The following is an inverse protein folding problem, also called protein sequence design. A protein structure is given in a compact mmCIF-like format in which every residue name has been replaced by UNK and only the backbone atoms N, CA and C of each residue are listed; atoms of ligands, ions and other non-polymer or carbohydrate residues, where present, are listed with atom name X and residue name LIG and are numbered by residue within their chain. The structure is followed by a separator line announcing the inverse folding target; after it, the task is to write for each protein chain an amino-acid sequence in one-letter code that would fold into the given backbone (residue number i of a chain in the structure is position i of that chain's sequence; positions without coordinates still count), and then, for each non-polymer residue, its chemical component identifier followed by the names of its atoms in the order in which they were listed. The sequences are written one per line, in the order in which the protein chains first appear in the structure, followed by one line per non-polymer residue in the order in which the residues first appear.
data_IF_538276855254
#
_entry.id   IF_538276855254
#
_cell.length_a   1.000
_cell.length_b   1.000
_cell.length_c   1.000
_cell.angle_alpha   90.00
_cell.angle_beta   90.00
_cell.angle_gamma   90.00
#
_symmetry.space_group_name_H-M   'P 1'
#
loop_
_entity.id
_entity.type
_entity.pdbx_description
1 polymer ?
#
# COMPACT_ATOMS: atom_id res chain seq x y z
N UNK A 1 -42.65 -108.14 46.41
CA UNK A 1 -41.61 -107.52 46.23
C UNK A 1 -41.31 -106.69 45.08
N UNK A 2 -41.07 -105.55 45.38
CA UNK A 2 -41.31 -104.26 44.26
C UNK A 2 -40.38 -103.57 44.45
N UNK A 3 -39.32 -103.47 43.13
CA UNK A 3 -38.61 -102.94 43.43
C UNK A 3 -38.50 -101.63 42.24
N UNK A 4 -38.55 -100.56 43.51
CA UNK A 4 -38.70 -98.97 42.49
C UNK A 4 -37.10 -98.47 41.96
N UNK A 5 -37.05 -98.52 40.59
CA UNK A 5 -35.47 -97.93 40.28
C UNK A 5 -35.88 -95.94 40.12
N UNK A 6 -35.13 -95.95 40.87
CA UNK A 6 -35.17 -94.10 40.82
C UNK A 6 -34.34 -93.96 39.80
N UNK A 7 -35.00 -93.46 38.70
CA UNK A 7 -34.06 -92.24 37.49
C UNK A 7 -33.72 -90.74 38.24
N UNK A 8 -32.60 -90.85 38.30
CA UNK A 8 -31.79 -90.01 38.34
C UNK A 8 -31.56 -88.96 37.38
N UNK A 9 -32.49 -87.83 36.96
CA UNK A 9 -32.22 -86.67 36.47
C UNK A 9 -30.61 -85.87 36.10
N UNK A 10 -29.96 -86.26 34.75
CA UNK A 10 -29.05 -85.62 34.65
C UNK A 10 -28.82 -84.26 35.16
N UNK A 11 -27.88 -83.73 35.65
CA UNK A 11 -27.99 -82.22 36.46
C UNK A 11 -27.93 -81.47 34.65
N UNK A 12 -28.82 -80.44 34.71
CA UNK A 12 -28.55 -79.65 33.95
C UNK A 12 -27.53 -78.58 33.89
N UNK A 13 -26.22 -78.73 33.36
CA UNK A 13 -25.13 -77.35 33.63
C UNK A 13 -25.67 -76.55 33.64
N UNK A 14 -25.66 -75.52 35.07
CA UNK A 14 -25.93 -74.60 35.34
C UNK A 14 -24.94 -73.01 34.72
N UNK A 15 -24.47 -73.72 34.03
CA UNK A 15 -23.01 -72.97 33.40
C UNK A 15 -23.20 -71.85 32.09
N UNK A 16 -24.52 -72.41 31.54
CA UNK A 16 -24.44 -71.53 30.23
C UNK A 16 -25.21 -70.52 30.38
N UNK A 17 -26.16 -70.53 31.51
CA UNK A 17 -26.97 -69.34 32.19
C UNK A 17 -25.46 -67.62 32.23
N UNK A 18 -25.01 -68.18 33.14
CA UNK A 18 -23.43 -67.01 33.65
C UNK A 18 -22.84 -66.76 32.52
N UNK A 19 -22.59 -67.69 31.53
CA UNK A 19 -21.78 -67.14 30.41
C UNK A 19 -22.50 -66.27 29.51
N UNK A 20 -23.79 -67.10 29.29
CA UNK A 20 -24.37 -65.87 28.43
C UNK A 20 -25.43 -64.55 29.21
N UNK A 21 -25.27 -64.56 30.37
CA UNK A 21 -25.54 -63.03 30.92
C UNK A 21 -23.87 -62.13 31.21
N UNK A 22 -22.97 -62.88 30.74
CA UNK A 22 -21.61 -62.38 31.12
C UNK A 22 -21.54 -62.00 29.77
N UNK A 23 -21.73 -62.64 28.28
CA UNK A 23 -21.91 -62.38 26.87
C UNK A 23 -22.43 -60.79 26.76
N UNK A 24 -23.79 -60.87 27.44
CA UNK A 24 -24.67 -59.60 27.46
C UNK A 24 -24.13 -57.83 27.58
N UNK A 25 -23.56 -58.40 29.27
CA UNK A 25 -22.98 -57.16 30.01
C UNK A 25 -21.69 -56.75 29.11
N UNK A 26 -20.93 -57.93 28.81
CA UNK A 26 -19.67 -57.58 27.34
C UNK A 26 -20.56 -56.64 26.60
N UNK A 27 -21.53 -57.13 25.88
CA UNK A 27 -21.87 -56.39 24.65
C UNK A 27 -22.37 -54.77 24.99
N UNK A 28 -23.10 -55.13 26.21
CA UNK A 28 -23.52 -53.92 26.80
C UNK A 28 -22.78 -52.79 27.01
N UNK A 29 -21.43 -53.52 27.84
CA UNK A 29 -20.37 -52.24 27.80
C UNK A 29 -19.13 -52.04 26.65
N UNK A 30 -19.12 -52.92 25.12
CA UNK A 30 -18.71 -52.31 24.67
C UNK A 30 -19.54 -51.52 23.86
N UNK A 31 -20.84 -51.57 23.94
CA UNK A 31 -21.70 -50.38 23.16
C UNK A 31 -21.85 -49.48 23.87
N UNK A 32 -21.89 -49.14 24.98
CA UNK A 32 -21.52 -48.41 26.11
C UNK A 32 -20.14 -47.26 25.75
N UNK A 33 -19.14 -47.99 25.33
CA UNK A 33 -17.81 -47.26 25.46
C UNK A 33 -17.72 -47.04 23.63
N UNK A 34 -18.35 -47.34 23.01
CA UNK A 34 -18.45 -47.29 21.34
C UNK A 34 -19.20 -45.88 21.25
N UNK A 35 -20.00 -45.70 22.10
CA UNK A 35 -20.62 -44.37 22.03
C UNK A 35 -20.25 -42.88 23.06
N UNK A 36 -19.37 -43.40 24.56
CA UNK A 36 -18.80 -42.76 24.79
C UNK A 36 -17.64 -42.54 23.81
N UNK A 37 -17.01 -42.91 23.43
CA UNK A 37 -15.84 -42.74 22.17
C UNK A 37 -16.20 -42.09 21.03
N UNK A 38 -17.81 -42.23 20.49
CA UNK A 38 -17.50 -41.75 19.68
C UNK A 38 -18.29 -39.39 19.77
N UNK A 39 -19.00 -39.66 21.11
CA UNK A 39 -18.78 -38.68 21.92
C UNK A 39 -17.60 -37.67 22.27
N UNK A 40 -16.74 -38.69 22.45
CA UNK A 40 -15.51 -38.05 22.84
C UNK A 40 -14.86 -37.45 21.57
N UNK A 41 -14.59 -38.12 20.24
CA UNK A 41 -14.23 -37.79 19.18
C UNK A 41 -14.83 -36.71 18.38
N UNK A 42 -15.90 -36.63 19.00
CA UNK A 42 -16.79 -35.21 18.53
C UNK A 42 -17.03 -34.11 19.57
N UNK A 43 -16.70 -34.39 20.82
CA UNK A 43 -16.02 -33.37 21.47
C UNK A 43 -14.93 -32.47 21.40
N UNK A 44 -13.60 -33.38 21.03
CA UNK A 44 -12.77 -33.25 20.98
C UNK A 44 -12.64 -32.25 19.78
N UNK A 45 -13.29 -32.79 18.73
CA UNK A 45 -13.53 -32.37 17.26
C UNK A 45 -13.94 -30.79 17.42
N UNK A 46 -14.67 -30.16 18.51
CA UNK A 46 -15.41 -28.99 19.07
C UNK A 46 -14.55 -28.22 19.35
N UNK A 47 -13.52 -28.51 20.11
CA UNK A 47 -12.41 -28.07 20.48
C UNK A 47 -11.86 -26.90 19.67
N UNK A 48 -11.85 -25.29 20.57
CA UNK A 48 -10.71 -24.30 20.01
C UNK A 48 -9.21 -24.76 19.42
N UNK A 49 -8.68 -25.89 19.72
CA UNK A 49 -7.18 -26.13 19.54
C UNK A 49 -7.63 -27.29 18.46
N UNK A 50 -8.78 -28.31 18.10
CA UNK A 50 -8.93 -29.10 17.13
C UNK A 50 -9.14 -28.18 15.63
N UNK A 51 -9.93 -26.69 16.22
CA UNK A 51 -10.51 -25.29 15.10
C UNK A 51 -9.28 -25.12 13.97
N UNK A 52 -7.89 -25.09 15.75
CA UNK A 52 -6.46 -24.03 14.97
C UNK A 52 -6.24 -25.51 14.25
N UNK A 53 -5.69 -26.55 14.44
CA UNK A 53 -5.03 -27.79 13.96
C UNK A 53 -5.77 -28.42 12.32
N UNK A 54 -7.19 -28.01 12.40
CA UNK A 54 -7.93 -28.25 11.01
C UNK A 54 -7.41 -26.83 10.09
N UNK A 55 -7.25 -25.58 11.03
CA UNK A 55 -6.55 -24.33 9.98
C UNK A 55 -5.17 -24.61 9.56
N UNK A 56 -4.30 -24.65 10.26
CA UNK A 56 -3.26 -25.44 9.79
C UNK A 56 -2.85 -26.31 8.64
N UNK A 57 -3.83 -27.68 8.55
CA UNK A 57 -3.42 -27.99 7.86
C UNK A 57 -4.07 -27.59 6.98
N UNK A 58 -5.33 -27.25 6.61
CA UNK A 58 -6.12 -26.47 5.93
C UNK A 58 -5.03 -25.43 4.57
N UNK A 59 -4.16 -24.62 5.52
CA UNK A 59 -3.66 -23.71 5.08
C UNK A 59 -2.34 -24.51 4.67
N UNK A 60 -1.69 -25.49 4.97
CA UNK A 60 -0.71 -26.02 4.50
C UNK A 60 -0.72 -26.89 3.51
N UNK A 61 -1.97 -27.49 3.55
CA UNK A 61 -2.23 -28.69 2.52
C UNK A 61 -2.91 -27.73 1.14
N UNK A 62 -3.17 -26.75 1.33
CA UNK A 62 -3.71 -25.76 -0.17
C UNK A 62 -4.68 -25.92 -0.24
N UNK A 63 -5.82 -26.32 0.65
CA UNK A 63 -7.48 -26.59 1.02
C UNK A 63 -8.56 -25.42 0.82
N UNK A 64 -7.66 -24.05 1.37
CA UNK A 64 -8.68 -23.29 1.12
C UNK A 64 -8.83 -22.36 0.12
N UNK A 65 -9.75 -21.77 -0.79
CA UNK A 65 -10.31 -21.50 -1.81
C UNK A 65 -10.44 -19.67 -1.46
N UNK A 66 -9.98 -18.63 -2.33
CA UNK A 66 -9.99 -17.48 -2.12
C UNK A 66 -11.84 -17.14 -1.75
N UNK A 67 -12.91 -17.84 -1.90
CA UNK A 67 -14.37 -18.17 -1.44
C UNK A 67 -14.20 -18.21 -0.14
N UNK A 68 -13.47 -19.03 0.34
CA UNK A 68 -13.54 -19.37 2.06
C UNK A 68 -13.14 -18.30 2.79
N UNK A 69 -12.33 -17.55 2.17
CA UNK A 69 -11.77 -16.58 3.56
C UNK A 69 -12.84 -15.72 3.59
N UNK A 70 -13.48 -15.25 5.28
CA UNK A 70 -14.21 -13.91 5.67
C UNK A 70 -13.70 -12.63 5.48
N UNK A 71 -14.49 -12.12 4.93
CA UNK A 71 -14.01 -10.27 4.85
C UNK A 71 -13.48 -9.70 5.86
N UNK A 72 -13.92 -10.44 7.17
CA UNK A 72 -13.62 -10.62 8.62
C UNK A 72 -12.14 -10.57 8.69
N UNK A 73 -11.43 -11.16 7.81
CA UNK A 73 -9.72 -11.51 7.91
C UNK A 73 -9.01 -10.75 7.28
N UNK A 74 -9.91 -10.01 6.49
CA UNK A 74 -9.04 -8.87 5.77
C UNK A 74 -8.37 -7.70 5.90
N UNK A 75 -7.34 -7.10 6.40
CA UNK A 75 -7.06 -5.94 7.52
C UNK A 75 -8.21 -4.86 6.84
N UNK A 76 -7.89 -4.07 5.45
CA UNK A 76 -8.90 -3.28 4.90
C UNK A 76 -9.18 -3.53 3.72
N UNK A 77 -9.51 -2.56 2.73
CA UNK A 77 -10.47 -2.83 1.59
C UNK A 77 -9.60 -3.10 0.28
N UNK A 78 -8.36 -3.29 0.79
CA UNK A 78 -7.14 -3.21 -0.60
C UNK A 78 -6.96 -4.48 -0.37
N UNK A 79 -6.68 -5.37 0.68
CA UNK A 79 -6.49 -6.51 0.96
C UNK A 79 -7.05 -7.83 0.42
N UNK A 80 -6.69 -8.46 -0.29
CA UNK A 80 -7.33 -9.74 -1.12
C UNK A 80 -7.24 -10.69 -0.30
N UNK A 81 -8.24 -11.90 -0.93
CA UNK A 81 -8.18 -13.15 -0.17
C UNK A 81 -7.07 -13.81 -0.50
N UNK A 82 -6.78 -13.92 -2.06
CA UNK A 82 -5.57 -14.31 -2.24
C UNK A 82 -4.34 -14.09 -1.43
N UNK A 83 -4.17 -12.97 -1.60
CA UNK A 83 -2.58 -12.29 -0.38
C UNK A 83 -3.10 -12.80 0.72
N UNK A 84 -3.93 -12.55 1.62
CA UNK A 84 -4.13 -13.25 2.80
C UNK A 84 -3.66 -14.86 2.54
N UNK A 85 -4.31 -15.90 2.08
CA UNK A 85 -3.88 -16.85 1.52
C UNK A 85 -2.62 -17.18 1.93
N UNK A 86 -1.37 -16.66 1.32
CA UNK A 86 -0.63 -16.47 0.70
C UNK A 86 0.38 -16.01 1.88
N UNK A 87 0.05 -14.81 2.67
CA UNK A 87 0.61 -14.60 3.53
C UNK A 87 0.01 -15.18 5.02
N UNK A 88 -1.08 -16.38 5.32
CA UNK A 88 -1.32 -17.39 6.03
C UNK A 88 -0.13 -18.70 5.79
N UNK A 89 -0.31 -18.89 4.27
CA UNK A 89 0.95 -19.98 4.07
C UNK A 89 2.10 -19.82 4.37
N UNK A 90 2.62 -18.60 4.02
CA UNK A 90 3.82 -18.16 4.66
C UNK A 90 4.40 -17.99 6.32
N UNK A 91 3.44 -17.60 6.50
CA UNK A 91 3.21 -17.55 8.50
C UNK A 91 2.76 -19.05 9.03
N UNK A 92 2.53 -20.25 8.32
CA UNK A 92 2.40 -21.31 9.35
C UNK A 92 3.29 -22.48 8.42
N UNK A 93 4.33 -22.01 7.55
CA UNK A 93 5.05 -22.43 6.99
C UNK A 93 5.79 -23.55 7.75
N UNK A 94 6.31 -24.98 7.69
CA UNK A 94 6.66 -25.12 9.01
C UNK A 94 6.52 -25.54 10.37
N UNK A 95 5.39 -24.87 10.49
CA UNK A 95 4.60 -25.08 11.91
C UNK A 95 3.78 -26.41 12.23
N UNK A 96 4.28 -27.24 13.08
CA UNK A 96 3.22 -28.70 13.56
C UNK A 96 1.69 -28.65 13.15
N UNK A 97 1.48 -29.78 12.45
CA UNK A 97 -0.01 -30.08 12.19
C UNK A 97 -0.52 -30.87 13.01
N UNK A 98 0.61 -31.09 14.52
CA UNK A 98 -0.55 -32.40 16.02
C UNK A 98 -0.27 -31.66 16.80
N UNK A 99 -1.08 -32.02 17.91
CA UNK A 99 -1.28 -31.46 19.17
C UNK A 99 -0.28 -31.65 20.45
N UNK A 100 0.33 -32.36 20.17
CA UNK A 100 1.83 -32.33 21.15
C UNK A 100 2.60 -31.54 21.12
N UNK A 101 3.18 -30.76 20.41
CA UNK A 101 4.02 -30.34 19.50
C UNK A 101 3.74 -29.08 19.73
N UNK A 102 2.77 -28.76 20.01
CA UNK A 102 1.83 -27.04 19.98
C UNK A 102 1.52 -26.74 21.46
N UNK A 103 1.98 -25.92 22.03
CA UNK A 103 1.19 -25.02 23.17
C UNK A 103 0.34 -24.02 22.49
N UNK A 104 -1.29 -24.19 23.01
CA UNK A 104 -2.16 -23.09 22.84
C UNK A 104 -2.59 -21.97 24.21
N UNK A 105 -2.07 -20.35 23.88
CA UNK A 105 -2.29 -19.76 24.85
C UNK A 105 -3.54 -19.23 24.57
N UNK A 106 -4.55 -18.81 25.27
CA UNK A 106 -5.85 -17.84 25.07
C UNK A 106 -5.72 -16.50 25.47
N UNK A 107 -5.46 -15.66 24.60
CA UNK A 107 -5.40 -14.35 24.96
C UNK A 107 -6.15 -13.61 25.85
N UNK A 108 -7.35 -13.96 24.82
CA UNK A 108 -9.02 -12.88 25.11
C UNK A 108 -10.10 -13.30 24.13
N UNK A 109 -11.19 -12.15 24.20
CA UNK A 109 -12.42 -12.54 23.88
C UNK A 109 -12.59 -11.38 23.59
N UNK A 110 -12.98 -10.45 22.20
CA UNK A 110 -13.34 -9.10 22.27
C UNK A 110 -14.44 -9.81 20.64
N UNK A 111 -15.83 -9.02 20.68
CA UNK A 111 -16.47 -9.18 19.67
C UNK A 111 -16.84 -9.94 18.94
N UNK A 112 -17.18 -11.49 19.74
CA UNK A 112 -17.39 -12.74 19.83
C UNK A 112 -16.24 -13.36 19.28
N UNK A 113 -14.85 -12.86 18.92
CA UNK A 113 -14.09 -13.84 18.48
C UNK A 113 -13.30 -14.00 19.14
N UNK A 114 -12.30 -14.97 19.31
CA UNK A 114 -11.39 -15.38 20.68
C UNK A 114 -10.17 -15.28 19.95
N UNK A 115 -9.03 -14.87 20.51
CA UNK A 115 -7.56 -14.86 20.02
C UNK A 115 -6.79 -16.00 21.28
N UNK A 116 -5.92 -16.96 20.23
CA UNK A 116 -5.00 -17.16 20.62
C UNK A 116 -4.44 -17.23 20.34
N UNK A 117 -2.69 -17.58 20.92
CA UNK A 117 -1.42 -17.78 20.67
C UNK A 117 -0.78 -19.65 20.55
N UNK A 118 -0.50 -19.66 19.65
CA UNK A 118 0.27 -21.16 19.45
C UNK A 118 1.55 -20.75 19.27
N UNK A 119 2.30 -21.61 19.76
CA UNK A 119 3.90 -21.77 19.95
C UNK A 119 4.20 -23.27 19.47
N UNK A 120 5.24 -23.45 18.94
CA UNK A 120 5.70 -24.73 18.60
C UNK A 120 6.88 -24.73 19.59
N UNK A 121 7.82 -26.37 20.07
CA UNK A 121 8.41 -26.58 20.67
C UNK A 121 10.28 -25.56 19.69
N UNK A 122 10.27 -25.27 18.58
CA UNK A 122 11.06 -24.84 17.95
C UNK A 122 11.35 -23.15 18.04
N UNK A 123 10.40 -22.25 18.82
CA UNK A 123 10.00 -21.01 18.91
C UNK A 123 8.64 -20.47 18.03
N UNK A 124 8.70 -21.13 16.85
CA UNK A 124 7.94 -20.40 15.75
C UNK A 124 6.11 -20.36 16.58
N UNK A 125 5.97 -18.93 16.13
CA UNK A 125 4.75 -18.21 17.05
C UNK A 125 3.33 -17.85 15.96
N UNK A 126 2.10 -17.88 15.85
CA UNK A 126 0.79 -17.69 15.22
C UNK A 126 0.43 -17.49 16.28
N UNK A 127 -0.52 -16.15 15.23
CA UNK A 127 -1.92 -16.22 16.15
C UNK A 127 -3.60 -16.18 15.49
N UNK A 128 -3.87 -16.79 16.40
CA UNK A 128 -5.66 -16.88 15.85
C UNK A 128 -6.62 -16.27 16.21
N UNK A 129 -7.40 -16.00 15.23
CA UNK A 129 -8.84 -15.68 15.39
C UNK A 129 -9.91 -16.47 15.49
N UNK A 130 -10.53 -16.86 16.48
CA UNK A 130 -11.83 -18.00 16.26
C UNK A 130 -12.71 -17.26 16.17
N UNK A 131 -14.08 -17.82 15.57
CA UNK A 131 -15.51 -17.97 15.77
C UNK A 131 -16.16 -18.98 15.90
N UNK A 132 -17.49 -19.20 16.84
CA UNK A 132 -18.44 -19.46 17.57
C UNK A 132 -18.90 -20.28 15.91
N UNK A 133 -18.86 -21.19 15.81
CA UNK A 133 -19.59 -22.44 14.72
C UNK A 133 -20.34 -23.33 15.35
N UNK A 134 -21.70 -23.07 15.18
CA UNK A 134 -22.61 -24.14 15.74
C UNK A 134 -22.00 -24.60 17.32
N UNK A 135 -21.51 -26.02 17.52
CA UNK A 135 -21.48 -26.58 18.77
C UNK A 135 -19.75 -26.19 19.17
N UNK A 136 -18.64 -25.49 17.58
CA UNK A 136 -17.05 -25.72 17.44
C UNK A 136 -17.21 -24.33 17.46
N UNK A 137 -15.74 -24.44 16.75
CA UNK A 137 -15.49 -23.77 16.25
C UNK A 137 -14.62 -23.43 14.77
N UNK A 138 -14.42 -22.12 14.44
CA UNK A 138 -13.43 -22.18 12.83
C UNK A 138 -12.33 -21.24 13.02
N UNK A 139 -11.27 -21.16 12.94
CA UNK A 139 -10.10 -20.93 13.22
C UNK A 139 -9.33 -20.38 11.80
N UNK A 140 -8.73 -18.97 12.20
CA UNK A 140 -8.22 -18.32 10.54
C UNK A 140 -6.85 -17.83 11.64
N UNK A 141 -5.96 -17.79 10.88
CA UNK A 141 -4.45 -17.82 11.40
C UNK A 141 -4.39 -15.59 10.83
N UNK A 142 -4.27 -15.14 12.00
CA UNK A 142 -3.98 -13.56 12.10
C UNK A 142 -2.94 -13.13 11.27
N UNK A 143 -2.88 -12.81 9.73
CA UNK A 143 -1.54 -12.49 8.99
C UNK A 143 -1.36 -10.90 9.70
N UNK A 144 -0.13 -10.91 9.19
CA UNK A 144 0.71 -9.32 9.85
C UNK A 144 0.53 -8.29 8.62
N UNK A 145 -0.31 -7.34 8.95
CA UNK A 145 -0.48 -6.50 8.34
C UNK A 145 0.86 -5.72 8.13
N UNK A 146 1.13 -5.38 7.01
CA UNK A 146 2.55 -3.75 6.46
C UNK A 146 2.19 -2.45 6.96
N UNK A 147 2.64 -1.71 7.05
CA UNK A 147 2.37 -0.43 7.60
C UNK A 147 2.14 0.75 6.16
N UNK A 148 1.80 1.22 7.01
CA UNK A 148 0.92 2.49 5.70
C UNK A 148 1.34 2.52 5.07
N UNK A 149 0.61 2.94 3.80
CA UNK A 149 1.86 4.16 2.48
C UNK A 149 1.24 4.99 2.54
N UNK A 150 1.71 5.98 2.14
CA UNK A 150 1.36 7.37 1.75
C UNK A 150 1.37 7.86 0.75
N UNK A 151 0.36 8.30 -0.17
CA UNK A 151 0.30 8.74 -1.57
C UNK A 151 -0.20 9.93 -1.56
N UNK A 152 0.99 10.67 -2.50
CA UNK A 152 0.77 12.60 -2.82
C UNK A 152 0.20 12.60 -4.68
N UNK A 153 -0.68 12.98 -4.57
CA UNK A 153 -1.01 13.50 -6.08
C UNK A 153 -1.54 14.71 -6.46
N UNK A 154 -1.76 15.69 -7.50
CA UNK A 154 -2.68 16.92 -7.60
C UNK A 154 -4.05 16.79 -7.55
N UNK A 155 -4.31 17.60 -6.87
CA UNK A 155 -5.45 17.52 -6.95
C UNK A 155 -6.70 17.63 -8.02
N UNK A 156 -7.50 16.69 -8.16
CA UNK A 156 -8.64 16.60 -9.39
C UNK A 156 -7.55 15.26 -10.27
N UNK A 157 -6.55 14.79 -9.87
CA UNK A 157 -5.87 13.35 -10.15
C UNK A 157 -7.29 12.07 -9.79
N UNK A 158 -7.39 10.90 -10.00
CA UNK A 158 -7.95 10.33 -9.30
C UNK A 158 -6.92 9.43 -9.31
N UNK A 159 -6.57 8.46 -8.24
CA UNK A 159 -5.62 7.74 -7.56
C UNK A 159 -6.34 6.51 -7.21
N UNK A 160 -5.60 4.84 -8.19
CA UNK A 160 -6.08 4.09 -7.97
C UNK A 160 -4.84 3.20 -6.94
N UNK A 161 -5.47 2.01 -6.08
CA UNK A 161 -4.56 1.41 -5.11
C UNK A 161 -5.01 0.34 -5.46
N UNK A 162 -4.54 -0.80 -6.43
CA UNK A 162 -4.90 -2.10 -6.42
C UNK A 162 -5.94 -2.46 -7.31
N UNK A 163 -5.96 -1.28 -8.12
CA UNK A 163 -7.04 -1.17 -8.81
C UNK A 163 -8.72 -0.02 -8.41
N UNK A 164 -8.64 -0.31 -7.11
CA UNK A 164 -9.70 0.72 -6.26
C UNK A 164 -9.48 2.32 -6.48
N UNK A 165 -10.37 2.99 -6.66
CA UNK A 165 -10.29 4.45 -6.42
C UNK A 165 -10.30 4.97 -4.87
N UNK A 166 -9.23 5.87 -4.62
CA UNK A 166 -8.79 6.31 -3.43
C UNK A 166 -10.33 7.14 -2.86
N UNK A 167 -10.64 7.28 -1.84
CA UNK A 167 -12.32 7.56 -1.40
C UNK A 167 -11.59 8.70 0.06
N UNK A 168 -12.73 9.74 0.04
CA UNK A 168 -12.36 10.84 1.51
C UNK A 168 -11.83 10.06 2.58
N UNK A 169 -12.19 8.97 3.08
CA UNK A 169 -12.07 8.73 4.28
C UNK A 169 -10.06 8.20 4.45
N UNK A 170 -9.60 7.81 3.34
CA UNK A 170 -8.91 7.97 3.27
C UNK A 170 -7.50 9.38 2.98
N UNK A 171 -8.08 9.80 2.70
CA UNK A 171 -7.43 11.90 2.29
C UNK A 171 -7.17 12.08 3.58
N UNK A 172 -5.91 12.10 4.46
CA UNK A 172 -5.54 12.97 5.47
C UNK A 172 -4.88 14.50 5.29
N UNK A 173 -4.91 15.09 3.81
CA UNK A 173 -4.71 16.41 4.28
C UNK A 173 -4.56 16.75 2.24
N UNK A 174 -4.83 18.16 2.38
CA UNK A 174 -4.34 18.82 1.15
C UNK A 174 -3.69 20.14 1.24
N UNK A 175 -2.82 21.02 0.41
CA UNK A 175 -1.75 21.92 0.62
C UNK A 175 -1.69 22.44 -0.36
N UNK A 176 -0.96 23.64 -0.74
CA UNK A 176 -0.55 24.43 -2.03
C UNK A 176 0.60 23.61 -2.43
N UNK A 177 0.97 23.72 -3.71
CA UNK A 177 1.71 22.90 -4.27
C UNK A 177 3.00 24.24 -3.70
N UNK A 178 4.19 23.70 -3.63
CA UNK A 178 5.53 24.87 -3.47
C UNK A 178 5.61 25.24 -4.71
N UNK A 179 6.26 26.58 -4.88
CA UNK A 179 6.52 27.26 -6.17
C UNK A 179 5.12 28.26 -6.52
N UNK A 180 4.15 27.72 -5.79
CA UNK A 180 2.80 28.71 -6.42
C UNK A 180 2.27 29.61 -5.27
N UNK A 181 3.23 29.89 -4.01
CA UNK A 181 2.76 30.44 -2.83
C UNK A 181 2.15 32.04 -3.52
N UNK A 182 2.45 32.57 -4.16
CA UNK A 182 2.22 34.05 -4.74
C UNK A 182 1.02 34.65 -5.19
N UNK A 183 0.25 33.08 -5.49
CA UNK A 183 -1.44 32.39 -6.03
C UNK A 183 -1.87 32.95 -4.86
N UNK A 184 -1.67 32.57 -3.70
CA UNK A 184 -2.58 32.41 -2.77
C UNK A 184 -3.84 31.66 -2.71
N UNK A 185 -4.97 31.76 -2.43
CA UNK A 185 -5.71 30.65 -2.35
C UNK A 185 -6.30 30.30 -3.79
N UNK A 186 -6.02 31.03 -5.01
CA UNK A 186 -5.50 30.50 -6.15
C UNK A 186 -4.59 29.49 -6.68
N UNK A 187 -3.33 29.36 -5.61
CA UNK A 187 -2.31 28.09 -5.61
C UNK A 187 -3.25 26.61 -6.13
N UNK A 188 -2.26 25.79 -7.07
CA UNK A 188 -2.88 24.74 -7.33
C UNK A 188 -2.46 24.00 -5.97
N UNK A 189 -3.85 22.50 -5.39
CA UNK A 189 -3.31 21.88 -4.73
C UNK A 189 -2.81 20.35 -4.79
N UNK A 190 -2.22 19.80 -3.75
CA UNK A 190 -1.52 18.38 -3.58
C UNK A 190 -2.60 18.08 -2.58
N UNK A 191 -3.25 16.50 -2.70
CA UNK A 191 -3.39 16.00 -1.80
C UNK A 191 -2.97 15.10 -1.57
N UNK A 192 -2.94 14.52 -0.19
CA UNK A 192 -2.14 13.29 0.70
C UNK A 192 -3.29 12.06 1.26
N UNK A 193 -2.85 10.79 0.79
CA UNK A 193 -3.95 9.78 1.43
C UNK A 193 -2.85 9.21 2.29
N UNK A 194 -3.71 8.14 3.11
CA UNK A 194 -2.86 7.72 3.65
C UNK A 194 -3.70 6.21 3.71
N UNK A 195 -2.72 5.35 2.80
CA UNK A 195 -3.40 3.57 3.04
C UNK A 195 -2.93 2.54 3.92
N UNK A 196 -4.04 2.16 4.88
CA UNK A 196 -3.81 1.33 5.59
C UNK A 196 -4.49 0.05 5.34
N UNK A 197 -4.25 -1.22 6.23
CA UNK A 197 -4.52 -3.16 5.46
C UNK A 197 -3.95 -3.13 4.56
N UNK A 198 -2.76 -3.33 4.39
CA UNK A 198 -2.27 -3.54 3.39
C UNK A 198 -1.53 -5.03 3.58
N UNK A 199 -1.49 -6.20 3.13
CA UNK A 199 -0.99 -7.61 2.95
C UNK A 199 0.46 -7.10 2.34
N UNK A 200 0.62 -6.50 0.97
CA UNK A 200 1.78 -6.42 0.09
C UNK A 200 1.95 -5.22 -0.09
N UNK A 201 3.03 -4.54 -1.09
CA UNK A 201 2.72 -3.64 -1.70
C UNK A 201 1.86 -3.18 -2.84
N UNK A 202 1.21 -2.42 -2.57
CA UNK A 202 0.19 -2.11 -3.24
C UNK A 202 0.42 -1.91 -4.96
N UNK A 203 -0.38 -1.62 -6.15
CA UNK A 203 0.18 -1.41 -6.90
C UNK A 203 -0.76 0.33 -7.12
N UNK A 204 -0.08 1.48 -7.24
CA UNK A 204 -0.39 2.44 -7.52
C UNK A 204 -0.77 2.71 -8.86
N UNK A 205 -1.77 3.27 -9.05
CA UNK A 205 -2.32 4.12 -10.69
C UNK A 205 -2.76 5.13 -10.48
N UNK A 206 -2.93 5.98 -11.07
CA UNK A 206 -3.36 7.06 -11.68
C UNK A 206 -4.04 8.10 -13.14
N UNK A 207 -5.11 8.26 -12.95
CA UNK A 207 -5.74 8.54 -14.03
C UNK A 207 -6.18 10.22 -13.97
N UNK A 208 -5.98 10.70 -14.93
CA UNK A 208 -5.72 12.51 -15.10
C UNK A 208 -6.93 12.53 -16.95
N UNK A 209 -7.67 13.57 -16.31
CA UNK A 209 -8.71 14.12 -18.00
C UNK A 209 -7.37 14.74 -18.90
N UNK A 210 -6.28 15.53 -18.28
CA UNK A 210 -5.45 16.49 -19.30
C UNK A 210 -4.38 16.03 -19.56
N UNK A 211 -3.62 14.78 -19.38
CA UNK A 211 -2.45 14.20 -19.27
C UNK A 211 -2.43 12.82 -19.14
N UNK A 212 -0.98 12.44 -19.30
CA UNK A 212 -0.38 11.47 -18.65
C UNK A 212 0.43 11.42 -17.13
N UNK A 213 -0.23 10.30 -16.19
CA UNK A 213 -0.34 10.24 -14.89
C UNK A 213 1.32 9.65 -14.74
N UNK A 214 2.43 9.36 -14.26
CA UNK A 214 3.30 9.10 -13.88
C UNK A 214 3.27 8.82 -12.18
N UNK A 215 3.44 7.48 -11.76
CA UNK A 215 3.85 7.16 -10.46
C UNK A 215 5.09 6.88 -9.89
N UNK A 216 5.93 7.85 -8.96
CA UNK A 216 7.21 6.61 -8.46
C UNK A 216 7.15 6.61 -7.19
N UNK A 217 7.58 5.50 -6.49
CA UNK A 217 8.33 5.41 -5.40
C UNK A 217 9.34 5.86 -4.88
N UNK A 218 9.04 7.19 -3.50
CA UNK A 218 10.17 7.29 -3.39
C UNK A 218 10.68 6.83 -2.09
N UNK A 219 9.76 5.85 -1.27
CA UNK A 219 10.11 4.76 -0.44
C UNK A 219 9.64 4.27 -0.61
N UNK A 220 9.46 2.87 0.22
CA UNK A 220 9.07 1.55 0.47
C UNK A 220 7.12 2.03 0.74
N UNK A 221 7.61 3.48 1.19
CA UNK A 221 6.14 3.85 1.86
C UNK A 221 5.59 4.87 1.50
N UNK A 222 6.18 5.34 0.52
CA UNK A 222 5.85 6.70 0.12
C UNK A 222 5.56 7.22 -1.79
N UNK A 223 4.67 7.19 -2.46
CA UNK A 223 4.40 7.30 -3.71
C UNK A 223 4.21 8.40 -3.82
N UNK A 224 4.60 8.99 -4.84
CA UNK A 224 4.26 10.07 -5.27
C UNK A 224 3.57 10.15 -7.02
N UNK A 225 2.46 11.02 -7.40
CA UNK A 225 2.05 11.04 -8.71
C UNK A 225 2.03 12.05 -8.85
N UNK A 226 3.12 12.71 -10.41
CA UNK A 226 3.35 13.40 -11.42
C UNK A 226 2.45 13.11 -12.35
N UNK A 227 1.55 14.35 -12.83
CA UNK A 227 0.86 14.20 -14.31
C UNK A 227 1.64 15.39 -15.16
N UNK A 228 2.16 14.78 -16.33
CA UNK A 228 2.66 15.44 -17.54
C UNK A 228 1.38 16.15 -18.51
N UNK A 229 1.36 17.78 -18.58
CA UNK A 229 0.60 18.63 -19.62
C UNK A 229 0.57 17.80 -20.83
N UNK A 230 -0.90 18.04 -21.58
CA UNK A 230 -0.89 16.85 -22.59
C UNK A 230 -0.42 17.59 -23.58
N UNK A 231 0.31 16.65 -24.65
CA UNK A 231 1.04 16.88 -26.13
C UNK A 231 1.28 18.07 -26.60
N UNK A 232 -0.05 19.10 -26.78
CA UNK A 232 -0.18 20.73 -27.02
C UNK A 232 0.44 21.35 -26.16
N UNK A 233 -0.04 21.49 -25.14
CA UNK A 233 0.20 22.35 -23.60
C UNK A 233 1.88 21.75 -23.55
N UNK A 234 2.35 20.64 -23.60
CA UNK A 234 3.65 20.76 -23.42
C UNK A 234 4.44 20.91 -24.86
N UNK A 235 4.02 21.27 -25.26
CA UNK A 235 5.04 22.01 -26.39
C UNK A 235 4.77 23.55 -26.48
N UNK A 236 3.86 23.85 -26.09
CA UNK A 236 3.67 25.70 -25.56
C UNK A 236 4.53 25.93 -24.62
N UNK A 237 4.04 24.84 -23.78
CA UNK A 237 5.04 25.05 -22.32
C UNK A 237 6.84 25.11 -22.50
N UNK A 238 7.08 24.21 -23.04
CA UNK A 238 8.71 23.86 -23.56
C UNK A 238 9.22 25.22 -24.18
N UNK A 239 8.55 25.71 -25.30
CA UNK A 239 8.80 26.95 -26.35
C UNK A 239 8.84 28.24 -24.97
N UNK A 240 8.22 28.38 -23.64
CA UNK A 240 7.97 29.58 -23.26
C UNK A 240 8.68 29.40 -22.34
N UNK A 241 9.44 28.09 -21.71
CA UNK A 241 10.46 28.24 -20.31
C UNK A 241 11.66 28.29 -21.27
N UNK A 242 12.15 27.60 -22.41
CA UNK A 242 12.70 27.49 -23.65
C UNK A 242 13.87 29.37 -23.68
N UNK A 243 12.58 30.15 -24.17
CA UNK A 243 12.37 31.08 -24.12
C UNK A 243 12.70 32.65 -22.86
N UNK A 244 11.97 32.14 -22.29
CA UNK A 244 11.85 32.82 -20.56
C UNK A 244 13.62 32.86 -20.04
N UNK A 245 13.69 31.09 -19.70
CA UNK A 245 15.00 31.05 -19.36
C UNK A 245 16.33 31.42 -19.93
N UNK A 246 15.75 31.93 -21.37
CA UNK A 246 17.05 32.49 -22.13
C UNK A 246 17.45 33.92 -21.85
N UNK A 247 16.21 34.68 -21.94
CA UNK A 247 15.76 36.20 -21.20
C UNK A 247 16.20 36.53 -20.17
N UNK A 248 15.74 35.60 -19.30
CA UNK A 248 16.07 35.73 -17.45
C UNK A 248 17.71 35.92 -17.39
N UNK A 249 18.40 34.58 -18.18
CA UNK A 249 19.77 34.42 -17.90
C UNK A 249 20.65 35.41 -18.60
N UNK A 250 20.05 36.48 -19.67
CA UNK A 250 20.83 37.43 -20.19
C UNK A 250 20.11 38.61 -19.47
N UNK A 251 19.17 38.58 -18.63
CA UNK A 251 18.71 39.71 -17.59
C UNK A 251 19.86 40.03 -16.60
N UNK A 252 20.05 38.71 -16.08
CA UNK A 252 20.61 38.79 -14.76
C UNK A 252 22.28 38.77 -15.39
N UNK A 253 22.77 38.49 -16.45
CA UNK A 253 24.24 39.04 -16.76
C UNK A 253 24.04 40.39 -17.75
N UNK A 254 23.49 41.04 -17.88
CA UNK A 254 23.34 42.75 -18.38
C UNK A 254 23.20 42.58 -19.78
N UNK A 255 22.76 41.31 -20.41
CA UNK A 255 22.48 41.53 -21.54
C UNK A 255 21.32 41.31 -22.31
N UNK A 256 20.33 41.66 -21.24
CA UNK A 256 19.17 41.87 -21.62
C UNK A 256 18.35 43.17 -20.78
N UNK A 257 17.06 43.72 -21.06
CA UNK A 257 16.32 44.64 -19.72
C UNK A 257 15.29 44.28 -19.59
N UNK A 258 14.95 44.30 -18.86
CA UNK A 258 13.95 44.13 -18.04
C UNK A 258 12.17 44.29 -18.74
N UNK A 259 12.54 45.40 -19.50
CA UNK A 259 11.41 45.48 -20.57
C UNK A 259 11.35 44.38 -21.68
N UNK A 260 12.16 43.41 -21.73
CA UNK A 260 12.04 42.10 -22.61
C UNK A 260 11.73 41.00 -21.49
N UNK A 261 11.94 40.83 -20.48
CA UNK A 261 11.81 39.92 -19.62
C UNK A 261 10.30 40.11 -18.79
N UNK A 262 10.27 41.10 -18.30
CA UNK A 262 8.57 41.72 -18.00
C UNK A 262 7.72 41.24 -18.36
N UNK A 263 7.44 40.99 -19.99
CA UNK A 263 6.00 40.41 -20.56
C UNK A 263 6.09 38.96 -20.44
N UNK A 264 6.99 38.07 -19.91
CA UNK A 264 6.73 36.84 -19.45
C UNK A 264 6.65 37.13 -18.01
N UNK A 265 6.35 37.97 -16.73
CA UNK A 265 6.53 37.64 -16.16
C UNK A 265 4.94 37.78 -15.39
N UNK A 266 4.43 37.13 -14.48
CA UNK A 266 3.08 37.34 -13.55
C UNK A 266 3.30 38.89 -13.00
N UNK A 267 2.55 40.00 -12.83
CA UNK A 267 2.71 41.53 -12.29
C UNK A 267 2.61 41.14 -11.15
N UNK A 268 3.06 42.25 -10.34
CA UNK A 268 2.71 42.67 -9.01
C UNK A 268 3.39 41.51 -7.96
N UNK A 269 3.53 40.59 -8.51
CA UNK A 269 4.05 39.45 -7.56
C UNK A 269 5.54 40.08 -6.85
N UNK A 270 5.56 39.39 -5.85
CA UNK A 270 7.71 39.26 -5.45
C UNK A 270 8.85 38.80 -6.19
N UNK A 271 8.37 37.95 -6.75
CA UNK A 271 9.49 37.52 -8.11
C UNK A 271 9.40 38.37 -9.00
N UNK A 272 8.08 39.10 -9.38
CA UNK A 272 8.03 40.57 -10.68
C UNK A 272 9.16 41.36 -9.88
N UNK A 273 8.50 42.13 -8.53
CA UNK A 273 9.65 43.12 -8.24
C UNK A 273 11.02 43.35 -7.68
N UNK A 274 11.09 41.55 -7.40
CA UNK A 274 12.50 41.38 -7.04
C UNK A 274 13.28 41.51 -8.37
N UNK A 275 12.97 41.05 -9.63
CA UNK A 275 13.44 41.40 -10.93
C UNK A 275 13.28 42.93 -11.25
N UNK A 276 12.64 43.42 -11.02
CA UNK A 276 12.43 44.83 -11.39
C UNK A 276 13.41 45.82 -10.76
N UNK A 277 13.48 45.26 -9.69
CA UNK A 277 14.68 45.99 -8.94
C UNK A 277 16.06 45.58 -8.57
N UNK A 278 16.45 44.40 -9.72
CA UNK A 278 17.72 43.51 -9.80
C UNK A 278 18.80 44.62 -10.26
N UNK A 279 20.11 44.78 -9.48
CA UNK A 279 21.05 45.18 -9.92
C UNK A 279 22.03 44.10 -10.50
N UNK A 280 22.00 44.07 -11.92
CA UNK A 280 23.17 43.18 -12.89
C UNK A 280 24.76 44.21 -12.60
N UNK A 281 25.09 45.15 -11.56
CA UNK A 281 26.46 46.29 -11.86
C UNK A 281 27.50 45.00 -11.91
N UNK A 282 27.12 43.99 -10.36
CA UNK A 282 28.52 43.11 -9.74
C UNK A 282 28.50 41.96 -11.07
N UNK A 283 28.23 42.10 -11.95
CA UNK A 283 28.57 41.11 -13.20
C UNK A 283 29.27 41.77 -14.31
N UNK A 284 30.41 40.97 -14.55
CA UNK A 284 31.47 40.85 -15.46
C UNK A 284 31.63 41.41 -16.77
N UNK A 285 32.39 42.25 -17.31
CA UNK A 285 32.07 42.61 -18.74
C UNK A 285 32.37 42.12 -19.31
N UNK A 286 32.11 41.58 -20.29
CA UNK A 286 32.19 40.69 -21.15
C UNK A 286 31.73 41.24 -22.75
N UNK A 287 32.76 40.35 -24.31
CA UNK A 287 31.96 41.23 -25.21
C UNK A 287 31.32 40.01 -25.55
N UNK A 288 31.38 38.71 -25.47
CA UNK A 288 29.49 37.99 -26.24
C UNK A 288 28.75 36.95 -25.06
N UNK A 289 27.94 36.09 -25.66
CA UNK A 289 27.39 34.93 -24.62
C UNK A 289 26.95 34.01 -25.77
N UNK A 290 27.00 32.92 -24.95
CA UNK A 290 26.35 31.72 -25.64
C UNK A 290 25.51 30.72 -24.78
N UNK A 291 24.58 30.06 -24.82
CA UNK A 291 24.32 28.79 -24.38
C UNK A 291 24.18 27.63 -25.27
N UNK A 292 25.16 27.06 -24.26
CA UNK A 292 25.69 25.55 -24.70
C UNK A 292 24.55 24.11 -23.55
N UNK A 293 24.75 22.94 -24.50
CA UNK A 293 23.99 22.11 -23.68
C UNK A 293 22.22 22.78 -23.42
N UNK A 294 21.66 23.22 -24.10
CA UNK A 294 20.43 23.92 -23.74
C UNK A 294 19.32 22.77 -23.84
N UNK A 295 18.53 22.15 -22.67
CA UNK A 295 17.58 20.95 -22.64
C UNK A 295 16.70 21.95 -21.73
N UNK A 296 15.03 22.04 -22.03
CA UNK A 296 13.76 21.41 -20.78
C UNK A 296 13.48 20.09 -20.79
N UNK A 297 12.89 19.95 -19.55
CA UNK A 297 12.62 18.65 -18.90
C UNK A 297 11.66 18.63 -17.89
N UNK A 298 11.24 17.41 -17.61
CA UNK A 298 10.21 17.24 -16.16
C UNK A 298 9.40 18.43 -16.05
N UNK A 299 8.63 18.43 -17.31
CA UNK A 299 7.12 18.93 -17.43
C UNK A 299 6.13 18.64 -16.46
N UNK A 300 5.82 19.35 -15.43
CA UNK A 300 4.67 19.01 -14.58
C UNK A 300 3.72 19.82 -14.56
N UNK A 301 2.01 18.92 -14.94
CA UNK A 301 0.71 20.46 -15.03
C UNK A 301 0.71 19.77 -12.97
N UNK A 302 -0.31 20.97 -12.92
CA UNK A 302 -1.01 20.64 -11.51
C UNK A 302 -2.28 21.27 -12.12
N UNK A 303 -2.72 21.17 -12.96
CA UNK A 303 -4.02 21.93 -12.85
C UNK A 303 -4.02 21.97 -14.72
N UNK A 304 -5.27 23.00 -14.92
CA UNK A 304 -5.43 23.46 -16.43
C UNK A 304 -4.22 24.83 -16.74
N UNK A 305 -4.40 25.36 -15.36
CA UNK A 305 -3.90 26.99 -15.45
C UNK A 305 -2.02 26.81 -14.49
N UNK A 306 -1.88 25.97 -14.32
CA UNK A 306 -0.63 25.88 -13.44
C UNK A 306 0.75 24.55 -13.98
N UNK A 307 1.54 24.54 -14.35
CA UNK A 307 2.70 24.05 -14.69
C UNK A 307 4.12 24.34 -14.44
N UNK A 308 4.79 23.46 -14.15
CA UNK A 308 6.33 23.81 -13.81
C UNK A 308 7.11 22.72 -14.76
N UNK A 309 8.16 23.55 -15.22
CA UNK A 309 9.60 22.68 -15.67
C UNK A 309 11.01 22.72 -15.44
N UNK A 310 12.07 22.06 -15.53
CA UNK A 310 12.90 21.90 -15.30
C UNK A 310 14.07 22.37 -16.66
N UNK A 311 14.84 23.85 -16.82
CA UNK A 311 15.60 24.12 -17.77
C UNK A 311 17.14 23.85 -16.93
N UNK A 312 17.94 23.09 -18.15
CA UNK A 312 19.47 22.60 -17.73
C UNK A 312 19.92 23.67 -19.51
N UNK A 313 21.08 24.39 -18.76
CA UNK A 313 22.06 24.74 -20.24
C UNK A 313 23.06 25.09 -19.03
N UNK A 314 24.29 25.38 -20.03
CA UNK A 314 25.41 26.08 -19.65
C UNK A 314 25.31 27.12 -20.26
N UNK A 315 25.39 28.09 -19.37
CA UNK A 315 26.02 29.78 -19.87
C UNK A 315 27.13 30.34 -20.14
N UNK A 316 28.08 30.42 -21.50
CA UNK A 316 28.98 30.79 -21.40
C UNK A 316 29.43 32.16 -21.90
N UNK A 317 30.33 32.82 -21.22
CA UNK A 317 30.78 34.16 -21.27
C UNK A 317 32.14 34.29 -22.19
N UNK A 318 32.37 34.83 -23.03
CA UNK A 318 33.24 35.19 -23.84
C UNK A 318 34.06 37.05 -23.62
N UNK A 319 35.54 36.66 -23.00
CA UNK A 319 35.94 38.51 -23.57
C UNK A 319 37.27 38.09 -23.79
N UNK A 320 37.80 38.93 -24.66
CA UNK A 320 39.03 38.72 -25.73
C UNK A 320 39.76 38.72 -24.59
N UNK A 321 41.13 38.20 -25.22
CA UNK A 321 42.58 37.78 -24.42
C UNK A 321 42.14 37.15 -22.75
N UNK A 322 40.94 36.49 -22.34
CA UNK A 322 40.82 35.78 -21.50
C UNK A 322 39.89 34.25 -21.73
N UNK A 323 40.35 33.52 -20.95
CA UNK A 323 39.66 31.86 -21.10
C UNK A 323 38.16 32.12 -21.01
N UNK A 324 37.44 31.56 -21.77
CA UNK A 324 35.90 31.59 -21.69
C UNK A 324 35.57 30.92 -20.31
N UNK A 325 34.72 31.66 -19.33
CA UNK A 325 33.76 30.99 -18.04
C UNK A 325 32.53 30.45 -18.49
N UNK A 326 32.30 29.47 -18.26
CA UNK A 326 31.35 28.28 -17.96
C UNK A 326 30.49 28.78 -16.83
N UNK A 327 29.24 28.65 -16.73
CA UNK A 327 28.45 28.42 -15.37
C UNK A 327 26.93 27.29 -16.23
N UNK A 328 27.13 26.73 -15.44
CA UNK A 328 26.14 25.82 -15.36
C UNK A 328 24.94 26.18 -14.45
N UNK A 329 23.82 26.19 -15.34
CA UNK A 329 23.02 26.65 -14.48
C UNK A 329 21.53 25.56 -14.69
N UNK A 330 20.88 25.65 -13.74
CA UNK A 330 19.43 24.57 -13.81
C UNK A 330 18.41 25.71 -12.91
N UNK A 331 17.79 25.78 -13.58
CA UNK A 331 16.28 26.84 -13.37
C UNK A 331 15.26 25.65 -13.41
N UNK A 332 14.35 25.36 -11.98
CA UNK A 332 12.87 25.35 -11.57
C UNK A 332 12.16 26.20 -12.05
N UNK A 333 11.08 26.43 -12.95
CA UNK A 333 10.54 27.20 -13.33
C UNK A 333 9.03 27.10 -13.31
N UNK A 334 8.19 28.15 -12.22
CA UNK A 334 6.75 27.77 -12.26
C UNK A 334 5.56 29.04 -13.14
N UNK A 335 5.23 28.29 -13.98
CA UNK A 335 4.44 28.70 -14.57
C UNK A 335 2.40 29.02 -14.54
N UNK A 336 2.17 29.71 -14.78
CA UNK A 336 0.67 30.10 -14.99
C UNK A 336 -0.22 30.15 -15.76
N UNK A 337 -1.15 30.17 -16.37
CA UNK A 337 -2.07 30.45 -18.05
C UNK A 337 -2.61 31.59 -17.69
N UNK A 338 -2.29 32.73 -18.45
CA UNK A 338 -3.10 34.25 -18.58
C UNK A 338 -3.51 34.09 -20.30
N UNK A 339 -4.76 34.22 -20.49
CA UNK A 339 -5.37 34.03 -21.35
C UNK A 339 -4.91 32.96 -22.02
N UNK A 340 -4.47 33.21 -23.38
CA UNK A 340 -3.82 32.35 -24.57
C UNK A 340 -2.65 32.09 -24.12
N UNK A 341 -1.60 32.62 -23.53
CA UNK A 341 -0.44 32.09 -23.36
C UNK A 341 -0.03 31.88 -21.71
N UNK A 342 1.40 31.42 -21.78
CA UNK A 342 1.85 31.51 -19.97
C UNK A 342 2.87 32.53 -19.44
N UNK A 343 2.66 32.43 -18.50
CA UNK A 343 3.65 33.28 -17.55
C UNK A 343 4.26 32.78 -16.46
N UNK A 344 5.70 33.42 -16.47
CA UNK A 344 6.24 32.91 -14.91
C UNK A 344 5.83 33.90 -14.24
N UNK A 345 5.49 32.48 -12.60
CA UNK A 345 4.60 33.14 -11.95
C UNK A 345 6.44 33.05 -10.70
N UNK A 346 7.34 32.01 -10.80
CA UNK A 346 8.30 31.93 -9.58
C UNK A 346 9.68 31.30 -10.98
N UNK A 347 11.18 31.24 -10.27
CA UNK A 347 12.15 30.52 -10.43
C UNK A 347 13.02 30.57 -8.89
N UNK A 348 13.14 29.26 -9.04
CA UNK A 348 14.25 28.44 -8.27
C UNK A 348 15.65 27.81 -9.07
N UNK A 349 16.48 28.96 -8.93
CA UNK A 349 18.02 28.02 -8.90
C UNK A 349 18.39 27.09 -8.48
N UNK A 350 18.96 25.94 -8.69
CA UNK A 350 19.42 25.22 -8.05
C UNK A 350 21.05 24.56 -8.20
#
# INVERSE_FOLDING_TARGET
MSEQKWRYGRPRPFWPWPVGFALVLCALGAAALAVLWAALVRYEAATPEAAILRSVQAVQGNALKEEDVPEAMLPGRFATAGQYLEEAQALLNGMPADRDSLRFVRKGAADGTETYVVVDDEGGRAEFLLFPDGDGWTAWPKVQELSAVTVRAPQGVTVLVDGRPLEENELTGTAPVPGFEALGEAAPMECTWQVDGLLEQPEVTAQSEKGSCRVEWETPLQAVVTTEPGEGDAASLEEFLDRTARVYARYVSDDASFAELKGSLVPDTEFYNSLRTFDSSWYVSHDSTAFEEFSVSELESFGPDAAAGTVRFTYMVYKEGLRPRSYPSVYRMYAVREGDGWKLLDLQVQ
#
